data_IF_985910527945
#
_entry.id   IF_985910527945
#
_cell.length_a   1.000
_cell.length_b   1.000
_cell.length_c   1.000
_cell.angle_alpha   90.00
_cell.angle_beta   90.00
_cell.angle_gamma   90.00
#
_symmetry.space_group_name_H-M   'P 1'
#
loop_
_entity.id
_entity.type
_entity.pdbx_description
1 polymer ?
#
# COMPACT_ATOMS: atom_id res chain seq x y z
N UNK A 1 7.57 1.75 -16.41
CA UNK A 1 6.59 1.56 -16.21
C UNK A 1 6.26 2.00 -14.72
N UNK A 2 4.56 2.15 -13.90
CA UNK A 2 4.57 1.96 -12.50
C UNK A 2 3.93 0.73 -11.92
N UNK A 3 4.31 0.03 -11.13
CA UNK A 3 3.69 -0.78 -10.44
C UNK A 3 3.34 -0.56 -8.99
N UNK A 4 1.77 -0.32 -8.92
CA UNK A 4 1.51 -0.18 -7.32
C UNK A 4 1.69 -1.58 -6.61
N UNK A 5 1.97 -0.80 -5.62
CA UNK A 5 2.25 -2.59 -4.59
C UNK A 5 1.05 -2.36 -3.41
N UNK A 6 0.91 -0.75 -3.20
CA UNK A 6 0.37 -0.43 -1.86
C UNK A 6 -0.67 0.90 -2.54
N UNK A 7 -2.01 1.25 -1.98
CA UNK A 7 -2.85 1.65 -2.66
C UNK A 7 -3.80 2.19 -1.30
N UNK A 8 -3.97 4.00 -1.74
CA UNK A 8 -4.67 4.52 -0.74
C UNK A 8 -6.39 4.59 -0.01
N UNK A 9 -6.46 4.44 1.03
CA UNK A 9 -8.00 4.59 1.09
C UNK A 9 -8.17 5.49 1.85
N UNK A 10 -8.98 6.22 0.75
CA UNK A 10 -9.28 7.67 1.32
C UNK A 10 -8.12 8.81 1.39
N UNK A 11 -8.30 10.14 1.58
CA UNK A 11 -7.68 11.14 1.29
C UNK A 11 -7.33 12.06 2.62
N UNK A 12 -6.44 12.97 2.90
CA UNK A 12 -6.50 14.28 3.64
C UNK A 12 -7.18 13.77 5.46
N UNK A 13 -8.24 14.42 5.70
CA UNK A 13 -9.03 14.03 7.11
C UNK A 13 -9.88 12.97 6.71
N UNK A 14 -9.98 12.19 5.64
CA UNK A 14 -10.80 10.97 4.90
C UNK A 14 -9.53 9.64 5.27
N UNK A 15 -8.06 10.31 5.39
CA UNK A 15 -7.49 8.92 5.28
C UNK A 15 -7.04 7.65 5.89
N UNK A 16 -7.40 6.50 5.88
CA UNK A 16 -8.11 5.59 6.86
C UNK A 16 -7.17 4.20 6.84
N UNK A 17 -5.98 4.18 5.68
CA UNK A 17 -5.01 3.34 5.51
C UNK A 17 -4.79 3.34 4.17
N UNK A 18 -3.99 2.15 3.97
CA UNK A 18 -3.72 1.24 2.45
C UNK A 18 -4.00 -0.05 2.73
N UNK A 19 -4.54 -0.27 1.14
CA UNK A 19 -4.31 -1.82 1.13
C UNK A 19 -3.12 -2.40 0.11
N UNK A 20 -2.60 -3.32 0.08
CA UNK A 20 -1.42 -4.06 -0.05
C UNK A 20 -2.00 -4.79 -1.15
N UNK A 21 -2.01 -5.11 -2.48
CA UNK A 21 -2.41 -5.59 -3.87
C UNK A 21 -1.98 -7.36 -3.85
N UNK A 22 -0.62 -7.60 -3.24
CA UNK A 22 -0.25 -8.72 -3.27
C UNK A 22 -0.29 -9.37 -2.02
N UNK A 23 -0.65 -8.82 -0.46
CA UNK A 23 -1.13 -9.52 0.61
C UNK A 23 -2.26 -9.86 0.57
N UNK A 24 -3.14 -8.95 -0.18
CA UNK A 24 -4.59 -8.91 0.19
C UNK A 24 -5.35 -8.43 1.15
N UNK A 25 -4.39 -7.56 1.92
CA UNK A 25 -4.63 -6.59 2.92
C UNK A 25 -4.51 -5.37 3.67
N UNK A 26 -5.60 -4.73 3.98
CA UNK A 26 -5.43 -3.44 4.43
C UNK A 26 -4.88 -2.97 6.06
N UNK A 27 -4.20 -2.43 6.28
CA UNK A 27 -3.29 -1.85 6.81
C UNK A 27 -3.57 -0.46 6.94
N UNK A 28 -4.46 -0.32 8.55
CA UNK A 28 -5.64 0.90 8.90
C UNK A 28 -4.44 1.79 9.33
N UNK A 29 -4.87 3.32 9.34
CA UNK A 29 -4.22 4.14 9.86
C UNK A 29 -4.86 4.96 11.22
N UNK A 30 -4.37 5.04 12.12
CA UNK A 30 -4.93 5.98 12.88
C UNK A 30 -3.99 7.51 12.66
N UNK A 31 -4.94 8.63 13.43
CA UNK A 31 -4.65 9.97 12.95
C UNK A 31 -4.13 10.04 14.50
N UNK A 32 -3.24 10.89 14.86
CA UNK A 32 -2.43 11.68 15.96
C UNK A 32 -1.39 11.05 16.62
N UNK A 33 -0.85 9.89 16.00
CA UNK A 33 -0.37 9.28 16.41
C UNK A 33 1.37 9.20 15.83
N UNK A 34 1.84 10.19 15.11
CA UNK A 34 2.96 10.04 14.43
C UNK A 34 4.74 10.37 15.52
N UNK A 35 4.31 10.39 16.30
CA UNK A 35 5.28 10.64 17.54
C UNK A 35 5.76 8.97 17.66
N UNK A 36 5.01 8.31 17.59
CA UNK A 36 5.34 6.47 17.99
C UNK A 36 5.28 5.93 16.46
N UNK A 37 5.24 4.83 16.83
CA UNK A 37 5.67 3.56 16.06
C UNK A 37 3.90 3.32 16.31
N UNK A 38 3.09 2.95 15.12
CA UNK A 38 1.47 2.67 15.38
C UNK A 38 1.35 1.33 15.56
N UNK A 39 0.43 0.76 16.38
CA UNK A 39 0.39 -0.25 16.48
C UNK A 39 -0.16 -0.96 15.35
N UNK A 40 0.18 -2.17 14.30
CA UNK A 40 -0.36 -2.73 13.05
C UNK A 40 -1.71 -3.40 13.55
N UNK A 41 -2.68 -2.48 12.52
CA UNK A 41 -4.25 -2.97 12.98
C UNK A 41 -4.37 -3.52 11.27
N UNK A 42 -4.51 -4.70 11.11
CA UNK A 42 -4.76 -5.50 9.75
C UNK A 42 -6.29 -5.62 9.41
N UNK A 43 -6.77 -5.62 8.35
CA UNK A 43 -7.91 -6.54 7.68
C UNK A 43 -7.48 -7.63 6.69
N UNK A 44 -7.77 -8.80 7.09
CA UNK A 44 -7.36 -9.55 5.50
C UNK A 44 -8.76 -9.62 4.44
N UNK A 45 -8.21 -9.58 3.41
CA UNK A 45 -9.29 -9.60 1.93
C UNK A 45 -10.28 -8.32 1.92
N UNK A 46 -9.73 -8.01 0.19
CA UNK A 46 -10.67 -6.61 -0.04
C UNK A 46 -12.13 -6.91 0.02
N UNK A 47 -13.09 -7.94 -0.01
CA UNK A 47 -14.16 -8.29 0.09
C UNK A 47 -14.46 -8.38 1.93
N UNK A 48 -13.72 -8.44 2.48
CA UNK A 48 -14.46 -8.88 3.84
C UNK A 48 -14.96 -7.72 4.45
N UNK A 49 -16.47 -8.04 5.28
CA UNK A 49 -17.26 -6.97 5.91
C UNK A 49 -16.28 -6.31 7.16
N UNK A 50 -15.13 -6.73 7.62
CA UNK A 50 -14.71 -6.51 8.30
C UNK A 50 -13.91 -4.80 8.01
N UNK A 51 -13.58 -4.74 6.77
CA UNK A 51 -13.10 -3.42 6.09
C UNK A 51 -14.62 -2.35 5.79
N UNK A 52 -15.35 -2.83 5.29
CA UNK A 52 -16.38 -1.83 5.39
C UNK A 52 -16.65 -1.97 7.10
N UNK A 53 -16.77 -2.26 7.88
CA UNK A 53 -16.66 -1.48 9.23
C UNK A 53 -15.56 -0.69 9.52
N UNK A 54 -14.34 -1.30 9.46
CA UNK A 54 -13.34 -0.38 9.76
C UNK A 54 -12.93 1.21 8.63
N UNK A 55 -13.72 1.35 7.47
CA UNK A 55 -12.92 2.64 6.71
C UNK A 55 -14.44 3.22 6.27
N UNK A 56 -15.56 2.43 6.32
CA UNK A 56 -16.86 2.81 6.60
C UNK A 56 -17.16 2.27 4.65
N UNK A 57 -18.43 1.70 4.05
CA UNK A 57 -18.99 1.16 3.12
C UNK A 57 -18.47 2.26 1.61
N UNK A 58 -18.58 3.28 1.81
CA UNK A 58 -18.24 4.33 0.68
C UNK A 58 -17.26 4.30 0.52
N UNK A 59 -15.90 3.73 1.50
CA UNK A 59 -14.82 4.45 0.44
C UNK A 59 -14.39 2.71 0.52
N UNK A 60 -14.89 1.68 1.16
CA UNK A 60 -14.39 0.74 0.70
C UNK A 60 -15.05 -0.10 -0.64
N UNK A 61 -16.24 0.52 -1.37
CA UNK A 61 -16.60 0.53 -2.36
C UNK A 61 -15.74 1.17 -3.77
N UNK A 62 -15.40 2.51 -3.04
CA UNK A 62 -14.33 3.13 -3.79
C UNK A 62 -13.12 2.63 -4.12
N UNK A 63 -12.43 2.04 -3.15
CA UNK A 63 -11.45 0.91 -3.00
C UNK A 63 -11.47 -0.14 -4.12
N UNK A 64 -12.40 -0.86 -4.01
CA UNK A 64 -12.79 -1.96 -5.32
C UNK A 64 -12.71 -1.52 -5.97
N UNK A 65 -13.98 -0.46 -6.86
CA UNK A 65 -14.25 0.20 -8.04
C UNK A 65 -12.31 0.15 -8.29
N UNK A 66 -11.36 1.73 -7.65
CA UNK A 66 -10.39 1.62 -7.92
C UNK A 66 -9.44 0.67 -8.27
N UNK A 67 -9.08 0.07 -7.60
CA UNK A 67 -8.40 -1.64 -7.99
C UNK A 67 -8.38 -2.29 -8.89
N UNK A 68 -9.81 -2.34 -9.40
CA UNK A 68 -10.12 -2.82 -10.81
C UNK A 68 -9.77 -1.83 -12.11
N UNK A 69 -10.03 -0.61 -11.60
CA UNK A 69 -8.93 -0.02 -12.95
C UNK A 69 -7.52 0.02 -12.88
N UNK A 70 -7.30 0.40 -11.55
CA UNK A 70 -5.54 -0.24 -11.42
C UNK A 70 -5.22 -1.66 -11.97
N UNK A 71 -6.16 -2.54 -12.12
CA UNK A 71 -5.40 -3.92 -12.04
C UNK A 71 -5.65 -4.18 -13.70
N UNK A 72 -6.40 -3.22 -14.60
CA UNK A 72 -6.98 -3.39 -15.93
C UNK A 72 -5.89 -2.52 -16.49
N UNK A 73 -4.88 -1.25 -15.51
CA UNK A 73 -4.75 -0.49 -16.89
C UNK A 73 -2.95 -0.03 -16.19
N UNK A 74 -2.26 -0.63 -15.21
CA UNK A 74 -1.43 -0.42 -14.26
C UNK A 74 -0.54 -1.59 -14.47
N UNK A 75 1.01 -2.24 -14.17
CA UNK A 75 1.61 -2.79 -15.18
C UNK A 75 2.12 -4.05 -13.13
N UNK A 76 1.67 -5.13 -13.70
CA UNK A 76 2.39 -6.11 -12.53
C UNK A 76 3.75 -5.58 -12.06
N UNK A 77 3.64 -6.14 -10.66
CA UNK A 77 5.39 -5.77 -10.16
C UNK A 77 6.14 -6.76 -10.75
N UNK A 78 7.33 -6.55 -11.53
CA UNK A 78 8.06 -7.82 -11.68
C UNK A 78 9.66 -7.10 -11.18
N UNK A 79 10.36 -8.08 -10.39
CA UNK A 79 11.61 -7.67 -10.05
C UNK A 79 12.83 -7.66 -11.30
N UNK A 80 12.22 -8.51 -12.14
CA UNK A 80 13.33 -8.42 -12.99
C UNK A 80 13.80 -6.88 -13.97
N UNK A 81 11.96 -6.51 -14.35
CA UNK A 81 12.00 -4.84 -15.04
C UNK A 81 12.04 -3.67 -13.74
N UNK A 82 12.23 -4.60 -12.59
CA UNK A 82 12.42 -3.28 -11.39
C UNK A 82 13.92 -2.85 -11.60
N UNK A 83 15.15 -4.28 -11.50
CA UNK A 83 16.25 -4.15 -11.25
C UNK A 83 16.86 -3.50 -12.90
N UNK A 84 16.33 -3.45 -13.86
CA UNK A 84 16.35 -2.93 -15.07
C UNK A 84 15.81 -1.43 -15.32
N UNK A 85 15.23 -0.95 -14.36
CA UNK A 85 14.99 -0.13 -14.35
C UNK A 85 13.56 0.35 -15.00
N UNK A 86 13.02 -0.49 -15.63
CA UNK A 86 12.24 -0.11 -16.69
C UNK A 86 10.51 -0.06 -15.73
N UNK A 87 10.55 -0.50 -14.56
CA UNK A 87 9.07 -0.25 -13.66
C UNK A 87 9.53 0.15 -12.45
N UNK A 88 8.83 0.94 -11.40
CA UNK A 88 8.93 1.58 -10.59
C UNK A 88 7.73 0.82 -9.48
N UNK A 89 8.22 0.07 -8.15
CA UNK A 89 7.23 0.14 -7.19
C UNK A 89 6.57 0.92 -6.51
N UNK A 90 5.40 1.35 -6.76
CA UNK A 90 4.69 2.57 -6.01
C UNK A 90 4.07 1.88 -4.50
N UNK A 91 4.50 2.82 -3.47
CA UNK A 91 4.05 2.57 -2.21
C UNK A 91 3.32 4.35 -1.66
N UNK A 92 1.83 3.73 -0.98
CA UNK A 92 1.54 5.10 -0.76
C UNK A 92 1.84 5.04 1.23
N UNK A 93 1.60 6.13 1.92
CA UNK A 93 1.49 6.94 2.84
C UNK A 93 1.67 8.12 3.29
N UNK A 94 2.13 8.30 4.70
CA UNK A 94 2.29 9.10 4.93
C UNK A 94 3.85 9.33 5.94
N UNK A 95 4.55 10.05 5.53
CA UNK A 95 6.09 10.31 6.47
C UNK A 95 5.49 10.92 8.12
N UNK A 96 4.74 12.22 7.81
CA UNK A 96 4.23 12.78 9.07
C UNK A 96 3.33 11.98 9.93
N UNK A 97 2.72 10.89 9.44
CA UNK A 97 1.75 10.20 10.18
C UNK A 97 2.62 9.08 10.42
N UNK A 98 4.15 8.91 9.67
CA UNK A 98 4.86 7.35 10.29
C UNK A 98 4.13 6.17 9.94
N UNK A 99 3.61 5.82 8.57
CA UNK A 99 2.67 5.17 8.02
C UNK A 99 2.88 4.68 7.05
N UNK A 100 2.87 3.32 6.66
CA UNK A 100 3.14 3.22 5.28
C UNK A 100 4.90 3.01 4.77
N UNK A 101 5.35 3.53 5.68
CA UNK A 101 7.29 3.60 5.18
C UNK A 101 8.14 2.42 5.60
N UNK A 102 7.60 1.56 6.37
CA UNK A 102 7.95 -0.36 6.70
C UNK A 102 7.34 -1.07 5.47
N UNK A 103 6.71 -0.67 4.77
CA UNK A 103 6.07 -1.47 3.45
C UNK A 103 7.43 -1.52 2.95
N UNK A 104 7.77 0.32 2.39
CA UNK A 104 8.52 0.63 1.66
C UNK A 104 9.59 0.16 1.80
N UNK A 105 10.51 0.46 3.01
CA UNK A 105 11.04 -0.57 3.76
C UNK A 105 11.18 -2.06 3.94
N UNK A 106 10.35 -2.57 3.50
CA UNK A 106 10.61 -4.28 3.42
C UNK A 106 10.38 -4.45 1.92
N UNK A 107 9.88 -3.13 0.85
CA UNK A 107 9.99 -4.05 -0.46
C UNK A 107 11.63 -3.38 -0.77
N UNK A 108 12.46 -2.28 -0.32
CA UNK A 108 13.47 -2.08 -0.55
C UNK A 108 14.21 -3.23 0.01
N UNK A 109 14.01 -3.74 1.11
CA UNK A 109 14.79 -4.99 1.51
C UNK A 109 15.00 -6.69 1.03
N UNK A 110 13.85 -6.39 0.02
CA UNK A 110 12.95 -7.74 -0.18
C UNK A 110 13.91 -7.36 -2.15
N UNK A 111 13.82 -6.30 -2.45
CA UNK A 111 14.69 -6.15 -3.80
C UNK A 111 15.47 -5.44 -4.29
N UNK A 112 15.85 -4.63 -3.61
CA UNK A 112 17.19 -3.67 -3.56
C UNK A 112 18.34 -4.84 -3.94
N UNK A 113 19.14 -4.39 -5.02
CA UNK A 113 20.89 -4.78 -5.10
C UNK A 113 21.30 -4.80 -3.58
N UNK A 114 21.83 -5.97 -3.48
CA UNK A 114 22.61 -6.11 -2.64
C UNK A 114 24.03 -6.09 -3.20
N UNK A 115 24.82 -4.73 -2.82
CA UNK A 115 26.48 -4.13 -3.19
C UNK A 115 26.32 -5.37 -4.45
N UNK A 116 26.45 -4.87 -5.53
CA UNK A 116 27.45 -5.20 -6.90
C UNK A 116 28.97 -5.21 -6.72
N UNK A 117 29.59 -5.85 -5.82
CA UNK A 117 31.14 -5.87 -5.58
C UNK A 117 31.69 -5.82 -6.92
N UNK A 118 32.00 -4.57 -7.25
CA UNK A 118 32.69 -4.20 -7.93
C UNK A 118 34.15 -4.74 -8.30
#
# INVERSE_FOLDING_TARGET
>A
GCAPITWPIGCGKLFKGVYHLYKDETYLYQTGKGHTIQEVRIVKGLNNPDLDAAVGEDLAQQLRDELELVQGASNEFDEELFLAGEITPVFFGTALGNFGVDHMLDGLVAWARRDTVV
#
